data_IF_019669756394
#
_entry.id   IF_019669756394
#
_cell.length_a   1.000
_cell.length_b   1.000
_cell.length_c   1.000
_cell.angle_alpha   90.00
_cell.angle_beta   90.00
_cell.angle_gamma   90.00
#
_symmetry.space_group_name_H-M   'P 1'
#
loop_
_entity.id
_entity.type
_entity.pdbx_description
1 polymer ?
#
# COMPACT_ATOMS: atom_id res chain seq x y z
N UNK A 1 8.56 22.58 -25.99
CA UNK A 1 7.67 21.03 -26.24
C UNK A 1 6.43 21.26 -25.48
N UNK A 2 5.66 20.64 -26.15
CA UNK A 2 4.53 20.58 -25.47
C UNK A 2 4.38 19.52 -24.40
N UNK A 3 3.96 19.67 -23.28
CA UNK A 3 4.17 18.63 -22.31
C UNK A 3 3.37 16.99 -22.84
N UNK A 4 3.81 16.08 -22.41
CA UNK A 4 3.77 14.25 -22.67
C UNK A 4 2.60 14.45 -22.40
N UNK A 5 1.27 13.78 -22.52
CA UNK A 5 0.01 13.70 -22.10
C UNK A 5 0.18 11.99 -21.29
N UNK A 6 0.24 11.76 -20.08
CA UNK A 6 0.41 10.26 -19.34
C UNK A 6 -1.66 10.00 -18.75
N UNK A 7 -2.16 9.22 -19.48
CA UNK A 7 -2.85 8.29 -18.76
C UNK A 7 -3.16 7.56 -17.67
N UNK A 8 -3.20 7.03 -16.68
CA UNK A 8 -3.03 6.61 -15.48
C UNK A 8 -4.31 5.78 -15.44
N UNK A 9 -4.63 4.58 -15.52
CA UNK A 9 -6.34 3.42 -15.95
C UNK A 9 -5.63 2.74 -14.31
N UNK A 10 -6.56 2.90 -13.50
CA UNK A 10 -6.28 2.43 -12.03
C UNK A 10 -7.93 1.92 -12.07
N UNK A 11 -9.15 1.44 -12.54
CA UNK A 11 -10.55 1.62 -12.40
C UNK A 11 -11.21 0.99 -11.08
N UNK A 12 -10.27 0.51 -10.67
CA UNK A 12 -10.73 -0.82 -8.80
C UNK A 12 -10.01 0.62 -7.89
N UNK A 13 -9.33 1.11 -7.93
CA UNK A 13 -8.75 2.05 -7.35
C UNK A 13 -9.63 3.25 -6.82
N UNK A 14 -9.28 3.73 -5.83
CA UNK A 14 -10.60 5.72 -5.39
C UNK A 14 -9.24 6.18 -6.09
N UNK A 15 -9.67 7.03 -6.55
CA UNK A 15 -8.81 7.89 -6.92
C UNK A 15 -7.92 8.79 -5.67
N UNK A 16 -8.07 8.88 -5.10
CA UNK A 16 -7.16 9.35 -3.60
C UNK A 16 -6.44 8.19 -3.08
N UNK A 17 -5.97 6.73 -4.14
CA UNK A 17 -5.23 5.71 -3.55
C UNK A 17 -3.42 6.15 -3.00
N UNK A 18 -3.15 5.92 -1.99
CA UNK A 18 -1.74 6.41 -1.09
C UNK A 18 -0.79 5.77 -2.50
N UNK A 19 -0.95 5.29 -3.82
CA UNK A 19 0.04 4.58 -4.17
C UNK A 19 -0.20 5.21 -5.24
N UNK A 20 -1.50 4.94 -6.38
CA UNK A 20 -1.73 5.34 -7.86
C UNK A 20 -1.84 7.23 -7.62
N UNK A 21 -2.33 7.66 -7.15
CA UNK A 21 -2.56 9.28 -6.68
C UNK A 21 -1.31 10.27 -6.01
N UNK A 22 -1.37 9.78 -4.71
CA UNK A 22 -0.18 10.42 -3.85
C UNK A 22 0.85 10.38 -3.69
N UNK A 23 1.55 9.11 -4.67
CA UNK A 23 3.18 8.83 -5.16
C UNK A 23 3.01 8.80 -6.84
N UNK A 24 2.53 8.20 -7.12
CA UNK A 24 3.01 7.87 -9.10
C UNK A 24 2.34 9.13 -9.63
N UNK A 25 1.12 9.37 -9.65
CA UNK A 25 0.31 10.40 -10.24
C UNK A 25 0.54 11.90 -10.17
N UNK A 26 1.02 12.20 -9.08
CA UNK A 26 1.29 13.38 -8.47
C UNK A 26 2.86 13.66 -8.95
N UNK A 27 4.25 12.35 -8.25
CA UNK A 27 5.17 12.53 -8.72
C UNK A 27 5.44 12.92 -10.22
N UNK A 28 4.57 12.30 -11.27
CA UNK A 28 4.29 12.85 -13.02
C UNK A 28 4.28 14.36 -13.03
N UNK A 29 2.97 14.68 -12.50
CA UNK A 29 2.36 15.64 -12.67
C UNK A 29 3.51 16.81 -12.20
N UNK A 30 4.12 16.91 -11.00
CA UNK A 30 5.24 17.43 -10.57
C UNK A 30 6.39 17.33 -11.52
N UNK A 31 6.84 16.64 -11.66
CA UNK A 31 8.19 16.57 -12.35
C UNK A 31 8.26 17.66 -13.51
N UNK A 32 7.73 17.71 -14.34
CA UNK A 32 7.49 18.97 -15.30
C UNK A 32 7.51 17.99 -16.60
N UNK A 33 6.92 18.74 -17.95
CA UNK A 33 6.95 18.41 -19.22
C UNK A 33 5.71 16.91 -19.22
N UNK A 34 4.90 16.94 -18.48
CA UNK A 34 4.30 15.33 -18.21
C UNK A 34 2.66 16.61 -18.03
N UNK A 35 1.42 16.11 -18.17
CA UNK A 35 0.36 16.43 -18.00
C UNK A 35 -0.81 14.88 -17.95
N UNK A 36 -0.74 14.93 -16.13
CA UNK A 36 -1.52 13.88 -15.52
C UNK A 36 -2.76 13.47 -16.31
N UNK A 37 -3.60 12.81 -16.54
CA UNK A 37 -5.40 12.27 -16.32
C UNK A 37 -4.83 10.86 -15.92
N UNK A 38 -5.98 10.80 -14.57
CA UNK A 38 -6.25 9.50 -14.01
C UNK A 38 -7.66 9.34 -13.71
N UNK A 39 -7.88 8.16 -14.56
CA UNK A 39 -9.02 7.26 -14.62
C UNK A 39 -8.79 6.15 -13.46
N UNK A 40 -9.92 7.01 -12.24
CA UNK A 40 -9.95 6.00 -11.46
C UNK A 40 -11.90 6.13 -10.76
N UNK A 41 -12.19 5.30 -9.74
CA UNK A 41 -13.36 5.63 -8.94
C UNK A 41 -13.07 6.91 -8.01
N UNK A 42 -13.52 7.37 -8.74
CA UNK A 42 -13.96 9.06 -8.22
C UNK A 42 -15.59 9.77 -7.94
N UNK A 43 -16.03 10.94 -7.47
CA UNK A 43 -17.39 11.48 -7.45
C UNK A 43 -17.54 12.15 -8.44
N UNK A 44 -16.59 12.51 -9.36
CA UNK A 44 -16.84 13.70 -10.13
C UNK A 44 -15.22 14.04 -10.67
N UNK A 45 -16.02 14.62 -12.04
CA UNK A 45 -14.15 14.92 -12.23
C UNK A 45 -13.61 16.26 -11.83
N UNK A 46 -12.15 15.73 -11.38
CA UNK A 46 -11.53 17.30 -10.69
C UNK A 46 -10.12 17.83 -11.05
N UNK A 47 -9.65 18.67 -10.50
CA UNK A 47 -7.95 18.73 -11.04
C UNK A 47 -7.44 18.85 -9.65
N UNK A 48 -6.70 18.07 -9.26
CA UNK A 48 -5.95 18.18 -7.42
C UNK A 48 -4.72 17.73 -7.71
N UNK A 49 -3.87 18.51 -7.41
CA UNK A 49 -2.34 18.75 -7.21
C UNK A 49 -1.72 18.71 -8.74
N UNK A 50 -2.32 18.88 -9.40
CA UNK A 50 -1.99 19.07 -10.95
C UNK A 50 -2.34 17.76 -11.99
N UNK A 51 -3.23 16.88 -10.95
CA UNK A 51 -3.78 16.12 -11.43
C UNK A 51 -5.12 15.97 -12.36
N UNK A 52 -5.58 15.56 -13.61
CA UNK A 52 -7.05 14.89 -14.00
C UNK A 52 -7.47 14.30 -13.68
N UNK A 53 -8.46 14.57 -12.51
CA UNK A 53 -8.89 13.34 -11.83
C UNK A 53 -10.21 12.88 -12.79
N UNK A 54 -10.59 11.96 -13.39
CA UNK A 54 -12.04 11.16 -14.44
C UNK A 54 -12.79 10.08 -13.77
N UNK A 55 -13.70 10.10 -13.62
CA UNK A 55 -14.26 8.93 -13.08
C UNK A 55 -14.07 7.89 -14.21
N UNK A 56 -13.94 6.86 -13.66
CA UNK A 56 -13.85 5.50 -14.11
C UNK A 56 -15.66 4.87 -14.51
N UNK A 57 -15.23 4.85 -16.18
CA UNK A 57 -17.01 3.80 -16.35
C UNK A 57 -16.67 2.46 -15.81
N UNK A 58 -16.99 2.11 -14.80
CA UNK A 58 -16.72 0.93 -13.85
C UNK A 58 -17.77 0.96 -13.17
N UNK A 59 -18.64 -0.69 -13.21
CA UNK A 59 -19.28 -1.12 -12.48
C UNK A 59 -18.59 -1.83 -11.03
N UNK A 60 -19.10 -0.88 -9.97
CA UNK A 60 -18.47 -1.76 -8.30
C UNK A 60 -19.17 -2.50 -7.41
N UNK A 61 -20.34 -2.48 -8.25
CA UNK A 61 -21.53 -3.55 -7.70
C UNK A 61 -21.38 -5.01 -7.48
N UNK A 62 -20.65 -5.33 -8.93
CA UNK A 62 -20.34 -6.69 -8.45
C UNK A 62 -19.16 -7.09 -9.65
N UNK A 63 -18.47 -8.12 -9.16
CA UNK A 63 -17.02 -8.54 -9.72
C UNK A 63 -17.26 -8.70 -11.46
N UNK A 64 -18.39 -9.41 -12.02
CA UNK A 64 -18.60 -9.90 -12.81
C UNK A 64 -18.97 -8.39 -13.97
N UNK A 65 -19.44 -7.79 -13.15
CA UNK A 65 -20.30 -6.23 -13.59
C UNK A 65 -19.01 -5.97 -14.37
N UNK A 66 -17.94 -5.43 -13.31
CA UNK A 66 -16.75 -5.21 -12.74
C UNK A 66 -16.00 -5.24 -14.36
N UNK A 67 -15.59 -6.73 -15.01
CA UNK A 67 -14.99 -7.16 -15.87
C UNK A 67 -15.90 -6.81 -17.41
N UNK A 68 -17.08 -6.79 -16.95
CA UNK A 68 -18.47 -6.81 -17.96
C UNK A 68 -18.06 -4.86 -18.72
N UNK A 69 -17.70 -4.24 -17.85
CA UNK A 69 -17.31 -3.38 -17.91
C UNK A 69 -16.09 -2.38 -18.67
N UNK A 70 -15.01 -3.36 -18.33
CA UNK A 70 -13.78 -3.03 -18.85
C UNK A 70 -13.82 -2.25 -20.54
N UNK A 71 -14.87 -2.52 -21.46
CA UNK A 71 -14.35 -1.95 -22.68
C UNK A 71 -15.33 -0.24 -22.95
N UNK A 72 -16.06 -0.30 -21.62
CA UNK A 72 -16.27 1.12 -21.48
C UNK A 72 -15.32 2.20 -20.95
N UNK A 73 -14.52 1.36 -19.97
CA UNK A 73 -13.11 1.68 -19.41
C UNK A 73 -11.92 1.72 -20.35
N UNK A 74 -11.75 1.23 -21.15
CA UNK A 74 -10.50 0.95 -22.79
C UNK A 74 -11.14 2.42 -23.73
N UNK A 75 -12.83 2.23 -24.06
CA UNK A 75 -13.08 3.03 -25.19
C UNK A 75 -12.84 4.93 -24.18
N UNK A 76 -12.98 4.83 -23.15
CA UNK A 76 -12.73 5.90 -22.28
C UNK A 76 -11.33 6.30 -21.96
N UNK A 77 -9.83 5.28 -21.83
CA UNK A 77 -9.02 5.19 -22.00
C UNK A 77 -8.05 5.90 -23.48
N UNK A 78 -9.04 5.33 -24.61
CA UNK A 78 -8.26 5.41 -25.63
C UNK A 78 -9.20 7.25 -25.90
N UNK A 79 -10.26 7.54 -25.92
CA UNK A 79 -10.36 9.02 -25.79
C UNK A 79 -9.23 10.39 -25.80
N UNK A 80 -8.85 9.45 -24.58
CA UNK A 80 -7.74 10.71 -24.02
C UNK A 80 -6.83 10.73 -24.89
N UNK A 81 -6.60 9.56 -25.95
CA UNK A 81 -5.49 9.70 -26.97
C UNK A 81 -3.65 10.43 -26.37
N UNK A 82 -3.63 9.67 -25.34
CA UNK A 82 -2.33 9.56 -24.20
C UNK A 82 -0.79 9.50 -24.94
N UNK A 83 -0.33 10.39 -24.94
CA UNK A 83 1.09 9.42 -25.22
C UNK A 83 1.89 8.13 -24.20
N UNK A 84 1.32 7.73 -23.72
CA UNK A 84 1.52 6.96 -22.67
C UNK A 84 0.15 6.22 -21.24
N UNK A 85 0.48 5.53 -21.27
CA UNK A 85 -1.06 4.66 -20.48
C UNK A 85 -0.02 4.15 -19.14
N UNK A 86 -0.15 3.74 -18.10
CA UNK A 86 -0.12 3.73 -16.89
C UNK A 86 -1.33 2.80 -16.34
N UNK A 87 -1.04 1.39 -16.57
CA UNK A 87 -2.11 0.68 -15.76
C UNK A 87 -1.93 -0.34 -14.93
N UNK A 88 -2.90 0.13 -13.68
CA UNK A 88 -2.28 -0.69 -12.41
C UNK A 88 -3.26 -2.01 -12.65
N UNK A 89 -2.50 -3.18 -11.48
CA UNK A 89 -3.40 -4.42 -11.80
C UNK A 89 -3.72 -5.22 -12.72
N UNK A 90 -4.03 -6.91 -12.60
CA UNK A 90 -4.40 -7.24 -13.62
C UNK A 90 -5.31 -7.33 -14.18
N UNK A 91 -7.09 -6.64 -13.50
CA UNK A 91 -7.64 -6.25 -13.96
C UNK A 91 -7.57 -5.71 -15.29
N UNK A 92 -6.50 -4.61 -15.75
CA UNK A 92 -6.45 -3.80 -16.61
C UNK A 92 -5.52 -4.47 -17.59
N UNK A 93 -5.27 -5.99 -17.19
CA UNK A 93 -4.37 -6.72 -18.85
C UNK A 93 -5.07 -6.63 -19.84
N UNK A 94 -6.40 -6.64 -20.52
CA UNK A 94 -6.96 -7.22 -21.24
C UNK A 94 -7.22 -5.10 -22.22
N UNK A 95 -7.08 -4.40 -21.59
CA UNK A 95 -6.89 -2.78 -21.57
C UNK A 95 -5.61 -2.87 -22.28
N UNK A 96 -4.51 -2.67 -21.11
CA UNK A 96 -3.15 -2.64 -21.95
C UNK A 96 -2.87 -3.86 -22.94
N UNK A 97 -3.44 -4.99 -23.25
CA UNK A 97 -3.08 -5.37 -24.73
C UNK A 97 -3.85 -4.53 -25.74
N UNK A 98 -4.99 -4.16 -25.73
CA UNK A 98 -5.81 -3.44 -26.27
C UNK A 98 -5.25 -2.04 -26.79
N UNK A 99 -4.73 -1.37 -25.89
CA UNK A 99 -3.62 -0.11 -26.48
C UNK A 99 -2.84 -0.63 -27.19
N UNK A 100 -1.87 -1.35 -26.90
CA UNK A 100 -0.61 -2.11 -27.54
C UNK A 100 -0.82 -2.46 -28.86
N UNK A 101 -1.97 -3.17 -29.18
CA UNK A 101 -2.43 -3.76 -30.78
C UNK A 101 -2.30 -1.87 -31.41
N UNK A 102 -3.20 -0.94 -30.74
CA UNK A 102 -3.63 0.04 -31.47
C UNK A 102 -2.32 0.75 -31.45
N UNK A 103 -1.12 0.94 -31.37
CA UNK A 103 -0.05 1.45 -31.08
C UNK A 103 0.73 2.50 -30.36
N UNK A 104 -0.04 2.29 -28.83
CA UNK A 104 0.25 2.84 -27.75
C UNK A 104 1.35 2.60 -26.74
N UNK A 105 1.78 3.30 -26.33
CA UNK A 105 2.92 3.04 -25.41
C UNK A 105 2.21 2.72 -24.02
N UNK A 106 2.79 1.57 -23.54
CA UNK A 106 2.25 1.09 -21.90
C UNK A 106 3.02 0.72 -21.23
N UNK A 107 3.00 1.90 -20.01
CA UNK A 107 3.45 1.03 -18.80
C UNK A 107 2.78 -0.23 -17.74
N UNK A 108 2.97 -0.76 -17.46
CA UNK A 108 2.08 -1.69 -16.75
C UNK A 108 2.87 -1.97 -15.36
N UNK A 109 2.09 -1.50 -14.15
CA UNK A 109 2.16 -1.87 -12.62
C UNK A 109 1.47 -3.12 -12.13
N UNK A 110 1.92 -3.83 -11.30
CA UNK A 110 1.93 -4.96 -10.66
C UNK A 110 2.55 -4.28 -9.08
N UNK A 111 1.12 -4.33 -8.51
CA UNK A 111 1.53 -4.26 -6.86
C UNK A 111 2.16 -5.68 -5.80
N UNK A 112 1.37 -6.56 -5.82
CA UNK A 112 1.47 -7.57 -5.74
C UNK A 112 1.74 -9.23 -6.27
N UNK A 113 2.26 -9.67 -5.81
CA UNK A 113 1.88 -11.42 -6.44
C UNK A 113 -0.01 -12.16 -6.77
N UNK A 114 -0.45 -11.36 -7.64
CA UNK A 114 -1.67 -11.87 -7.62
C UNK A 114 -1.82 -13.33 -7.85
N UNK A 115 -0.79 -14.37 -8.26
CA UNK A 115 -0.83 -15.81 -8.61
C UNK A 115 -1.34 -15.88 -7.12
N UNK A 116 -0.53 -15.76 -5.92
CA UNK A 116 -0.29 -16.02 -5.01
C UNK A 116 -1.54 -15.39 -4.50
N UNK A 117 -1.87 -14.26 -4.77
CA UNK A 117 -3.75 -13.98 -3.90
C UNK A 117 -4.65 -14.84 -4.41
N UNK A 118 -4.63 -14.91 -5.45
CA UNK A 118 -5.89 -15.58 -5.88
C UNK A 118 -5.98 -17.07 -5.39
N UNK A 119 -5.30 -17.70 -4.61
CA UNK A 119 -4.98 -18.80 -4.16
C UNK A 119 -5.97 -18.47 -2.72
N UNK A 120 -5.30 -17.31 -2.34
CA UNK A 120 -6.07 -16.90 -1.20
C UNK A 120 -7.64 -16.75 -0.94
N UNK A 121 -8.15 -16.67 -2.34
CA UNK A 121 -9.31 -15.81 -2.33
C UNK A 121 -10.60 -16.71 -1.88
N UNK A 122 -10.92 -16.45 -0.63
CA UNK A 122 -12.38 -17.73 -0.31
C UNK A 122 -13.64 -17.45 -0.94
N UNK A 123 -13.66 -16.19 -1.58
CA UNK A 123 -15.26 -16.43 -2.52
C UNK A 123 -15.18 -17.25 -3.83
N UNK A 124 -13.72 -18.27 -4.28
CA UNK A 124 -14.05 -18.72 -5.32
C UNK A 124 -13.17 -20.19 -4.82
N UNK A 125 -14.21 -20.95 -5.77
CA UNK A 125 -14.04 -22.47 -5.45
C UNK A 125 -12.54 -23.49 -5.29
N UNK A 126 -12.20 -23.87 -4.43
CA UNK A 126 -10.46 -24.12 -4.39
C UNK A 126 -9.91 -24.96 -5.84
N UNK A 127 -11.27 -25.65 -6.63
CA UNK A 127 -10.84 -26.21 -7.63
C UNK A 127 -10.00 -25.29 -8.87
N UNK A 128 -10.64 -24.09 -8.69
CA UNK A 128 -10.58 -22.77 -9.25
C UNK A 128 -9.46 -22.12 -9.26
N UNK A 129 -9.06 -21.75 -7.61
CA UNK A 129 -8.15 -21.09 -7.74
C UNK A 129 -6.45 -21.24 -8.69
N UNK A 130 -6.24 -22.39 -8.39
CA UNK A 130 -4.96 -22.78 -9.17
C UNK A 130 -4.71 -22.42 -10.80
N UNK A 131 -5.94 -22.97 -11.59
CA UNK A 131 -5.88 -22.84 -12.66
C UNK A 131 -6.13 -21.08 -12.88
N UNK A 132 -6.98 -20.19 -12.37
CA UNK A 132 -7.17 -19.13 -12.67
C UNK A 132 -5.86 -18.27 -11.98
N UNK A 133 -4.78 -18.49 -10.61
CA UNK A 133 -3.63 -17.84 -10.91
C UNK A 133 -2.92 -18.40 -11.73
N UNK A 134 -2.60 -19.63 -12.63
CA UNK A 134 -1.56 -20.12 -13.59
C UNK A 134 -2.09 -19.01 -14.78
N UNK A 135 -3.20 -18.75 -15.21
CA UNK A 135 -3.72 -17.83 -16.52
C UNK A 135 -3.61 -16.54 -16.33
N UNK A 136 -3.86 -15.72 -15.18
CA UNK A 136 -3.27 -14.72 -14.30
C UNK A 136 -1.42 -14.23 -14.54
N UNK A 137 -1.14 -14.87 -13.91
CA UNK A 137 0.21 -15.36 -14.07
C UNK A 137 0.96 -15.30 -15.47
N UNK A 138 0.22 -16.11 -16.25
CA UNK A 138 0.74 -16.47 -17.87
C UNK A 138 0.35 -14.48 -18.49
N UNK A 139 -0.87 -13.93 -18.21
CA UNK A 139 -1.18 -12.61 -18.84
C UNK A 139 -0.70 -12.29 -18.28
N UNK A 140 0.08 -11.74 -16.96
CA UNK A 140 0.98 -10.69 -16.33
C UNK A 140 1.91 -10.89 -17.02
N UNK A 141 2.70 -11.94 -17.60
CA UNK A 141 3.91 -11.83 -18.14
C UNK A 141 4.19 -11.28 -19.55
N UNK A 142 2.94 -11.98 -19.94
CA UNK A 142 2.42 -11.90 -21.66
C UNK A 142 2.52 -10.03 -21.71
N UNK A 143 1.37 -9.73 -20.85
CA UNK A 143 1.47 -7.80 -21.08
C UNK A 143 2.98 -7.26 -20.46
N UNK A 144 3.38 -7.92 -19.33
CA UNK A 144 4.88 -6.83 -19.43
C UNK A 144 6.02 -7.80 -20.85
N UNK A 145 5.73 -8.54 -21.27
CA UNK A 145 6.96 -8.70 -22.55
C UNK A 145 6.68 -7.45 -23.93
N UNK A 146 5.52 -6.82 -23.63
CA UNK A 146 5.39 -6.35 -24.74
C UNK A 146 4.88 -4.94 -24.53
N UNK A 147 5.14 -4.73 -22.85
CA UNK A 147 4.78 -3.58 -22.78
C UNK A 147 6.24 -2.37 -22.43
N UNK A 148 5.90 -1.60 -22.87
CA UNK A 148 7.32 -0.24 -22.93
C UNK A 148 7.99 -0.14 -21.76
N UNK A 149 7.25 -0.14 -20.15
CA UNK A 149 7.52 -0.29 -18.71
C UNK A 149 7.04 -1.48 -18.29
N UNK A 150 7.73 -1.85 -17.25
CA UNK A 150 6.84 -3.00 -16.48
C UNK A 150 7.57 -2.56 -14.95
N UNK A 151 6.68 -2.46 -14.01
CA UNK A 151 6.55 -1.95 -12.59
C UNK A 151 6.48 -3.27 -11.65
N UNK A 152 7.20 -3.27 -10.67
CA UNK A 152 7.54 -4.26 -9.88
C UNK A 152 7.22 -3.86 -8.21
N UNK A 153 6.93 -4.14 -7.05
CA UNK A 153 7.09 -3.14 -5.99
C UNK A 153 7.41 -4.11 -5.04
N UNK A 154 8.14 -5.21 -5.18
CA UNK A 154 9.04 -6.37 -4.29
C UNK A 154 9.78 -7.39 -5.17
N UNK A 155 10.78 -7.36 -4.75
CA UNK A 155 11.43 -8.20 -5.34
C UNK A 155 11.35 -9.46 -5.37
N UNK A 156 10.68 -10.07 -4.53
CA UNK A 156 10.07 -11.41 -5.05
C UNK A 156 9.38 -11.58 -6.11
N UNK A 157 9.32 -10.57 -7.01
CA UNK A 157 8.62 -10.62 -8.61
C UNK A 157 9.45 -10.25 -9.55
N UNK A 158 11.09 -9.97 -9.01
CA UNK A 158 11.90 -9.73 -9.75
C UNK A 158 12.43 -11.50 -10.53
N UNK A 159 12.44 -11.56 -11.91
CA UNK A 159 12.78 -12.77 -12.22
C UNK A 159 11.50 -13.36 -12.90
N UNK A 160 10.09 -12.60 -12.56
CA UNK A 160 8.92 -13.35 -12.99
C UNK A 160 8.52 -12.47 -14.30
N UNK A 161 9.14 -11.38 -14.28
CA UNK A 161 8.79 -10.40 -15.31
C UNK A 161 10.23 -10.51 -16.02
N UNK A 162 10.27 -9.40 -17.40
CA UNK A 162 11.21 -9.47 -18.02
C UNK A 162 12.50 -8.45 -17.41
N UNK A 163 13.50 -8.52 -17.93
CA UNK A 163 14.81 -8.16 -17.45
C UNK A 163 14.75 -6.40 -17.23
N UNK A 164 13.77 -6.45 -17.66
CA UNK A 164 13.78 -4.78 -17.64
C UNK A 164 12.76 -3.94 -16.98
N UNK A 165 12.07 -5.12 -15.99
CA UNK A 165 11.16 -4.45 -15.49
C UNK A 165 11.63 -3.82 -14.15
N UNK A 166 11.60 -2.41 -13.63
CA UNK A 166 11.88 -2.07 -12.91
C UNK A 166 11.54 -1.88 -11.36
N UNK A 167 11.72 -2.08 -10.21
CA UNK A 167 11.58 -2.51 -9.14
C UNK A 167 11.39 -0.96 -8.44
N UNK A 168 10.33 -0.53 -8.13
CA UNK A 168 9.86 0.50 -7.57
C UNK A 168 9.35 0.44 -6.24
N UNK A 169 9.54 0.34 -5.18
CA UNK A 169 8.76 -0.17 -3.72
C UNK A 169 7.80 0.77 -3.45
N UNK A 170 7.00 0.91 -1.99
CA UNK A 170 6.40 1.77 -1.58
C UNK A 170 6.93 2.38 -0.74
N UNK A 171 7.62 2.83 -0.28
CA UNK A 171 8.15 3.47 1.39
C UNK A 171 7.26 4.73 1.18
N UNK A 172 7.75 5.47 2.54
CA UNK A 172 7.09 6.21 2.68
C UNK A 172 6.96 7.87 1.95
N UNK A 173 6.46 8.75 2.38
CA UNK A 173 6.73 10.20 1.32
C UNK A 173 7.25 10.72 2.86
N UNK A 174 8.25 11.72 2.84
CA UNK A 174 8.94 12.56 3.73
C UNK A 174 8.76 13.90 3.45
N UNK A 175 7.80 14.37 2.16
CA UNK A 175 7.35 15.68 2.41
C UNK A 175 7.16 16.53 3.21
N UNK A 176 8.03 17.52 3.24
CA UNK A 176 8.20 18.52 4.45
C UNK A 176 6.16 19.82 4.57
N UNK A 177 5.79 19.28 3.50
CA UNK A 177 4.04 19.85 3.55
C UNK A 177 3.17 18.77 4.22
N UNK A 178 3.67 17.79 4.04
CA UNK A 178 2.51 16.19 4.35
C UNK A 178 3.07 16.19 5.80
N UNK A 179 4.34 16.27 6.47
CA UNK A 179 4.65 16.53 7.16
C UNK A 179 4.63 17.09 8.70
N UNK A 180 4.35 18.55 7.91
CA UNK A 180 4.06 19.82 8.66
C UNK A 180 2.58 19.37 9.11
N UNK A 181 1.85 19.34 7.96
CA UNK A 181 0.07 19.03 7.97
C UNK A 181 -0.60 18.01 8.98
N UNK A 182 0.86 16.73 9.15
CA UNK A 182 0.66 15.67 10.16
C UNK A 182 0.83 16.42 11.65
N UNK A 183 1.70 16.60 11.58
CA UNK A 183 1.84 17.72 12.68
C UNK A 183 0.89 18.58 13.51
N UNK A 184 0.19 19.41 12.46
CA UNK A 184 -0.44 20.38 12.67
C UNK A 184 -1.51 19.36 13.44
N UNK A 185 -2.17 18.54 12.68
CA UNK A 185 -3.69 17.82 13.19
C UNK A 185 -3.18 16.70 14.42
N UNK A 186 -1.90 16.59 14.39
CA UNK A 186 -1.50 15.84 15.51
C UNK A 186 -1.69 16.59 17.17
N UNK A 187 -1.70 18.01 16.90
CA UNK A 187 -1.32 18.73 17.99
C UNK A 187 -3.00 18.72 18.88
N UNK A 188 -4.12 18.47 17.64
CA UNK A 188 -5.51 18.21 18.32
C UNK A 188 -5.71 16.86 19.18
N UNK A 189 -5.44 16.23 18.81
CA UNK A 189 -5.53 14.67 19.33
C UNK A 189 -4.73 14.52 20.83
N UNK A 190 -6.03 14.75 21.77
CA UNK A 190 -5.27 14.32 23.42
C UNK A 190 -4.34 13.33 23.45
N UNK A 191 -3.52 13.75 24.86
CA UNK A 191 -2.38 12.89 25.19
C UNK A 191 -2.96 12.56 26.25
N UNK A 192 -3.81 12.59 27.28
CA UNK A 192 -4.61 12.17 28.33
C UNK A 192 -4.16 11.14 29.24
N UNK A 193 -4.03 9.97 28.51
CA UNK A 193 -3.70 8.55 28.85
C UNK A 193 -2.05 8.76 29.55
N UNK A 194 -1.61 7.95 30.39
CA UNK A 194 -0.02 7.77 31.26
C UNK A 194 0.19 6.83 30.51
N UNK A 195 -0.50 5.57 30.14
CA UNK A 195 0.23 4.61 29.59
C UNK A 195 1.01 4.16 28.10
N UNK A 196 0.99 2.95 27.90
CA UNK A 196 1.57 3.02 26.47
C UNK A 196 0.51 3.01 25.11
N UNK A 197 0.76 3.96 24.69
CA UNK A 197 0.06 4.38 23.03
C UNK A 197 0.14 3.54 22.34
N UNK A 198 -0.62 2.22 21.65
CA UNK A 198 -0.28 1.44 20.74
C UNK A 198 -0.73 1.95 19.27
N UNK A 199 -0.79 1.94 18.05
CA UNK A 199 -1.51 2.08 17.11
C UNK A 199 -1.04 1.13 16.37
N UNK A 200 -2.16 0.82 15.17
CA UNK A 200 -2.47 -0.03 14.14
C UNK A 200 -3.57 0.68 13.15
N UNK A 201 -2.85 1.22 11.92
CA UNK A 201 -3.45 1.57 10.83
C UNK A 201 -3.51 1.07 9.61
N UNK A 202 -4.96 0.67 8.93
CA UNK A 202 -5.17 0.49 7.59
C UNK A 202 -6.35 -0.84 7.99
N UNK A 203 -6.62 -1.85 7.23
CA UNK A 203 -7.82 -2.72 7.31
C UNK A 203 -7.51 -3.62 7.69
N UNK A 204 -9.26 -3.76 9.10
CA UNK A 204 -9.47 -4.31 10.20
C UNK A 204 -9.91 -5.39 9.95
N UNK A 205 -9.29 -6.60 10.27
CA UNK A 205 -10.12 -7.86 10.13
C UNK A 205 -9.24 -9.25 10.39
N UNK A 206 -9.65 -10.34 11.02
CA UNK A 206 -8.74 -11.39 11.68
C UNK A 206 -7.26 -11.62 9.88
N UNK A 207 -7.51 -11.88 9.12
CA UNK A 207 -5.85 -12.33 8.87
C UNK A 207 -5.11 -10.83 8.67
N UNK A 208 -5.78 -9.88 9.66
CA UNK A 208 -4.78 -8.73 9.83
C UNK A 208 -4.53 -8.43 11.20
N UNK A 209 -4.97 -9.70 11.75
CA UNK A 209 -4.33 -10.03 13.62
C UNK A 209 -5.15 -9.15 14.76
N UNK A 210 -6.36 -9.48 13.97
CA UNK A 210 -6.76 -8.04 15.08
C UNK A 210 -7.68 -9.19 16.44
N UNK A 211 -7.85 -10.48 16.26
CA UNK A 211 -7.77 -11.16 17.33
C UNK A 211 -6.78 -11.28 18.02
N UNK A 212 -5.49 -11.51 17.83
CA UNK A 212 -4.12 -11.62 18.25
C UNK A 212 -3.81 -10.16 19.27
N UNK A 213 -4.07 -8.84 18.63
CA UNK A 213 -4.06 -7.64 19.20
C UNK A 213 -4.95 -7.60 20.30
N UNK A 214 -6.59 -7.62 20.14
CA UNK A 214 -7.39 -7.77 21.54
C UNK A 214 -7.01 -8.67 22.27
N UNK A 215 -6.85 -9.62 21.66
CA UNK A 215 -6.18 -10.73 23.51
C UNK A 215 -4.66 -10.07 23.57
N UNK A 216 -4.03 -9.55 22.84
CA UNK A 216 -2.65 -9.32 23.77
C UNK A 216 -2.88 -8.26 24.67
N UNK A 217 -3.56 -7.26 24.00
CA UNK A 217 -4.36 -5.98 24.92
C UNK A 217 -4.94 -6.91 26.57
N UNK A 218 -5.58 -7.67 26.59
CA UNK A 218 -6.29 -8.05 27.74
C UNK A 218 -5.28 -8.89 28.52
N UNK A 219 -3.56 -9.29 27.73
CA UNK A 219 -2.91 -9.73 28.82
C UNK A 219 -1.98 -8.55 29.30
N UNK A 220 -1.28 -8.04 28.37
CA UNK A 220 -0.38 -6.99 28.91
C UNK A 220 -1.43 -5.78 29.88
N UNK A 221 -2.39 -5.85 29.49
CA UNK A 221 -2.79 -5.36 31.11
C UNK A 221 -3.53 -5.88 32.34
N UNK A 222 -2.96 -6.74 32.36
CA UNK A 222 -2.47 -7.21 34.12
C UNK A 222 -1.64 -6.33 34.58
N UNK A 223 -0.68 -6.23 34.04
CA UNK A 223 0.50 -5.82 34.75
C UNK A 223 0.95 -3.99 34.06
N UNK A 224 0.36 -3.40 33.36
CA UNK A 224 0.68 -2.76 32.35
C UNK A 224 -0.32 -1.70 31.70
N UNK A 225 -0.20 -0.21 31.87
CA UNK A 225 -1.50 0.14 31.04
C UNK A 225 -0.84 0.41 29.53
N UNK A 226 -2.11 -0.20 28.57
CA UNK A 226 -1.95 -0.33 27.24
C UNK A 226 -3.09 0.07 26.77
N UNK A 227 -3.37 0.76 25.71
CA UNK A 227 -4.37 1.41 24.79
C UNK A 227 -4.49 1.06 23.45
N UNK A 228 -4.96 0.72 22.45
CA UNK A 228 -4.63 0.68 21.16
C UNK A 228 -5.72 1.22 20.45
N UNK A 229 -4.98 2.62 19.65
CA UNK A 229 -5.61 3.27 18.48
C UNK A 229 -5.54 2.26 17.33
N UNK A 230 -7.18 1.41 17.25
CA UNK A 230 -7.27 1.06 16.02
C UNK A 230 -8.26 1.74 14.39
N UNK A 231 -7.10 2.09 14.07
CA UNK A 231 -7.67 3.03 12.83
C UNK A 231 -7.61 2.43 11.34
N UNK A 232 -8.51 2.69 10.90
CA UNK A 232 -9.18 2.03 9.27
C UNK A 232 -10.51 1.68 9.02
N UNK A 233 -11.00 1.12 8.04
CA UNK A 233 -12.07 0.38 7.72
C UNK A 233 -12.01 -1.02 8.48
N UNK A 234 -12.89 -1.41 8.69
CA UNK A 234 -13.27 -3.06 8.98
C UNK A 234 -14.18 -3.92 8.58
N UNK A 235 -13.98 -5.16 8.73
CA UNK A 235 -14.76 -6.15 8.36
C UNK A 235 -15.51 -6.05 9.96
N UNK A 236 -16.94 -6.11 9.48
CA UNK A 236 -18.07 -5.75 10.58
C UNK A 236 -18.48 -7.28 10.98
N UNK A 237 -18.00 -8.40 10.49
CA UNK A 237 -18.05 -9.56 10.74
C UNK A 237 -17.12 -9.72 11.91
N UNK A 238 -16.01 -9.42 11.59
CA UNK A 238 -14.83 -9.56 12.50
C UNK A 238 -14.80 -8.33 13.57
N UNK A 239 -15.16 -7.21 13.21
CA UNK A 239 -15.19 -6.29 14.82
C UNK A 239 -16.42 -6.40 15.80
N UNK A 240 -17.65 -7.07 15.14
CA UNK A 240 -18.50 -7.73 16.10
C UNK A 240 -18.18 -8.90 16.97
N UNK A 241 -17.34 -9.83 16.28
CA UNK A 241 -16.72 -11.12 17.15
C UNK A 241 -15.47 -10.19 18.36
N UNK A 242 -14.98 -9.07 17.89
CA UNK A 242 -13.55 -8.99 18.34
C UNK A 242 -14.30 -8.04 19.70
N UNK A 243 -15.68 -6.86 19.63
CA UNK A 243 -16.17 -6.41 20.45
C UNK A 243 -16.75 -7.72 21.70
N UNK A 244 -17.01 -8.76 21.96
CA UNK A 244 -17.02 -9.52 22.51
C UNK A 244 -16.42 -10.20 23.29
N UNK A 245 -14.72 -9.46 22.90
CA UNK A 245 -13.50 -10.19 23.54
C UNK A 245 -13.25 -9.43 24.73
N UNK A 246 -12.71 -9.39 26.00
CA UNK A 246 -12.46 -8.69 27.25
C UNK A 246 -11.43 -7.64 27.11
N UNK A 247 -10.56 -7.80 26.05
CA UNK A 247 -9.60 -6.91 25.89
C UNK A 247 -9.89 -5.84 24.36
N UNK A 248 -11.07 -5.88 24.43
CA UNK A 248 -11.77 -5.15 23.76
C UNK A 248 -12.12 -3.25 24.25
N UNK A 249 -12.00 -3.53 25.49
CA UNK A 249 -12.20 -1.98 26.06
C UNK A 249 -11.03 -1.26 26.69
N UNK A 250 -9.82 -1.83 25.77
CA UNK A 250 -8.94 -0.88 25.52
C UNK A 250 -8.39 -0.56 24.42
N UNK A 251 -9.31 -0.64 23.36
CA UNK A 251 -9.48 -0.32 22.17
C UNK A 251 -9.97 1.10 21.83
N UNK A 252 -9.56 2.19 21.46
CA UNK A 252 -9.96 3.14 21.24
C UNK A 252 -10.38 2.96 19.30
N UNK A 253 -11.45 2.86 18.63
CA UNK A 253 -12.02 2.54 17.04
C UNK A 253 -11.80 4.08 16.60
N UNK A 254 -11.33 4.22 15.42
CA UNK A 254 -10.79 5.44 15.07
C UNK A 254 -11.23 4.77 13.61
N UNK A 255 -12.37 5.31 13.00
CA UNK A 255 -13.39 5.32 11.64
C UNK A 255 -12.22 5.54 10.23
N UNK A 256 -12.40 5.52 9.33
CA UNK A 256 -11.46 5.74 7.76
C UNK A 256 -11.30 6.97 8.03
N UNK A 257 -10.06 7.30 7.91
CA UNK A 257 -9.80 9.14 7.86
C UNK A 257 -9.13 9.14 6.44
N UNK A 258 -8.91 10.52 6.01
CA UNK A 258 -7.74 10.93 4.94
C UNK A 258 -6.25 10.87 5.41
N UNK A 259 -5.51 10.81 4.70
CA UNK A 259 -4.16 10.30 5.29
C UNK A 259 -3.26 10.80 6.21
N UNK A 260 -3.59 12.44 6.28
CA UNK A 260 -2.94 13.21 6.97
C UNK A 260 -3.81 13.25 8.70
N UNK A 261 -4.55 13.24 8.31
CA UNK A 261 -5.48 12.73 9.58
C UNK A 261 -4.98 10.85 10.61
N UNK A 262 -5.28 10.60 9.51
CA UNK A 262 -4.71 8.72 9.92
C UNK A 262 -2.99 9.09 10.64
N UNK A 263 -2.08 9.80 9.96
CA UNK A 263 -0.68 9.57 10.25
C UNK A 263 -0.78 10.32 11.66
N UNK A 264 -1.59 11.51 11.75
CA UNK A 264 -1.35 12.65 13.10
C UNK A 264 -1.83 11.35 14.27
N UNK A 265 -2.92 9.89 14.21
CA UNK A 265 -2.32 9.02 14.97
C UNK A 265 -1.33 8.35 15.55
N UNK A 266 -0.69 8.34 14.45
CA UNK A 266 0.28 7.35 14.41
C UNK A 266 1.73 7.84 14.90
N UNK A 267 1.69 9.83 14.45
CA UNK A 267 3.22 10.26 15.20
C UNK A 267 2.61 10.62 16.65
N UNK A 268 1.62 10.38 17.40
CA UNK A 268 1.32 10.62 18.32
C UNK A 268 1.30 9.38 19.41
N UNK A 269 1.44 8.08 18.86
CA UNK A 269 1.76 7.09 19.25
C UNK A 269 2.75 6.30 20.13
N UNK A 270 3.15 5.59 20.36
CA UNK A 270 4.05 4.93 21.47
C UNK A 270 4.97 3.90 20.68
N UNK A 271 4.21 2.90 20.14
CA UNK A 271 4.56 1.69 19.06
C UNK A 271 3.64 1.75 18.16
N UNK A 272 3.74 1.23 16.98
CA UNK A 272 2.62 0.66 15.85
C UNK A 272 3.17 -1.22 15.56
N UNK A 273 1.99 -1.71 15.64
CA UNK A 273 1.80 -2.66 15.37
C UNK A 273 1.34 -3.44 13.91
N UNK A 274 2.46 -4.22 13.86
CA UNK A 274 2.07 -5.38 12.33
C UNK A 274 2.24 -6.60 12.97
N UNK A 275 1.14 -7.30 13.59
CA UNK A 275 1.05 -8.43 13.83
C UNK A 275 0.02 -9.18 13.13
N UNK A 276 0.84 -9.23 11.91
CA UNK A 276 0.06 -10.32 11.13
C UNK A 276 0.47 -11.43 11.34
N UNK A 277 -1.15 -12.86 11.17
CA UNK A 277 -0.61 -14.00 11.38
C UNK A 277 0.19 -14.44 10.10
N UNK A 278 0.61 -15.92 9.83
CA UNK A 278 1.36 -16.59 8.89
C UNK A 278 0.37 -17.02 7.76
N UNK A 279 -0.11 -16.28 7.03
CA UNK A 279 -1.10 -16.72 6.06
C UNK A 279 -0.97 -16.11 4.91
N UNK A 280 -1.26 -16.43 3.45
CA UNK A 280 -0.92 -15.95 2.76
C UNK A 280 0.25 -15.85 2.11
N UNK A 281 0.93 -14.47 1.49
CA UNK A 281 2.02 -13.92 1.51
C UNK A 281 2.62 -12.96 2.51
N UNK A 282 1.79 -12.66 3.54
CA UNK A 282 2.34 -11.90 4.84
C UNK A 282 4.08 -12.67 4.77
N UNK A 283 4.47 -13.58 5.13
CA UNK A 283 5.77 -14.15 5.23
C UNK A 283 6.72 -13.59 4.16
N UNK A 284 6.11 -13.09 3.07
CA UNK A 284 7.00 -12.63 1.78
C UNK A 284 6.93 -11.08 1.35
N UNK A 285 5.89 -10.92 1.87
CA UNK A 285 5.07 -9.26 1.36
C UNK A 285 6.31 -8.26 2.43
N UNK A 286 6.02 -6.77 1.70
CA UNK A 286 6.90 -6.42 2.23
C UNK A 286 5.83 -4.92 3.11
N UNK A 287 5.72 -5.18 4.39
CA UNK A 287 4.89 -4.43 5.09
C UNK A 287 4.94 -3.12 5.37
N UNK A 288 4.37 -2.16 4.28
CA UNK A 288 4.51 -0.45 4.21
C UNK A 288 4.36 -0.12 5.90
N UNK A 289 3.57 -0.35 6.46
CA UNK A 289 3.51 -0.17 7.69
C UNK A 289 4.53 -0.01 8.64
N UNK A 290 5.51 -0.94 8.60
CA UNK A 290 6.83 -0.63 9.10
C UNK A 290 7.44 0.68 8.82
N UNK A 291 7.50 0.92 7.60
CA UNK A 291 8.52 2.12 6.89
C UNK A 291 7.53 3.20 7.58
N UNK A 292 5.94 3.20 7.46
CA UNK A 292 4.72 4.22 7.63
C UNK A 292 5.30 4.86 9.45
N UNK A 293 5.79 3.82 9.76
CA UNK A 293 5.43 4.27 11.77
C UNK A 293 6.92 4.60 11.78
N UNK A 294 8.25 4.20 10.82
CA UNK A 294 9.75 4.63 10.50
C UNK A 294 9.46 5.86 10.78
N UNK A 295 8.60 6.50 9.39
CA UNK A 295 9.07 8.22 9.15
C UNK A 295 8.32 8.67 9.85
N UNK A 296 7.60 8.22 11.21
CA UNK A 296 7.05 9.46 12.09
C UNK A 296 7.84 9.29 13.22
N UNK A 297 9.01 8.17 13.62
CA UNK A 297 10.17 7.64 14.71
C UNK A 297 9.13 6.90 15.75
N UNK A 298 8.01 6.52 15.05
CA UNK A 298 7.35 5.64 15.79
C UNK A 298 7.89 4.07 15.98
N UNK A 299 8.94 3.11 16.87
CA UNK A 299 9.01 1.80 17.40
C UNK A 299 7.96 0.92 16.62
N UNK A 300 8.52 -0.05 16.24
CA UNK A 300 7.33 -1.32 15.45
C UNK A 300 7.74 -2.61 16.86
N UNK A 301 6.26 -3.24 16.53
CA UNK A 301 6.25 -4.82 16.89
C UNK A 301 5.24 -5.55 15.74
N UNK A 302 6.29 -6.34 15.45
CA UNK A 302 5.84 -6.77 13.74
C UNK A 302 6.03 -8.42 14.41
N UNK A 303 5.39 -9.28 13.35
CA UNK A 303 5.46 -10.48 12.98
C UNK A 303 7.29 -10.71 12.70
N UNK A 304 7.35 -11.71 13.22
CA UNK A 304 8.74 -12.60 13.18
C UNK A 304 9.09 -13.23 11.08
N UNK A 305 8.84 -12.56 10.33
CA UNK A 305 8.94 -13.16 8.78
C UNK A 305 10.51 -13.29 8.86
N UNK A 306 11.07 -14.19 8.14
CA UNK A 306 12.63 -13.83 7.34
C UNK A 306 12.90 -12.53 6.81
N UNK A 307 12.07 -12.78 5.40
CA UNK A 307 11.83 -11.32 4.73
C UNK A 307 11.70 -10.59 5.11
N UNK A 308 11.29 -9.85 6.71
CA UNK A 308 10.87 -8.93 7.03
C UNK A 308 12.29 -8.21 7.76
N UNK A 309 12.78 -9.42 8.26
CA UNK A 309 14.17 -9.33 9.41
C UNK A 309 15.52 -9.22 8.03
N UNK A 310 15.38 -9.66 6.94
CA UNK A 310 16.28 -9.53 5.81
C UNK A 310 16.45 -7.94 5.61
N UNK A 311 15.32 -7.42 4.88
CA UNK A 311 14.78 -6.45 4.60
C UNK A 311 15.37 -4.92 5.79
N UNK A 312 15.18 -5.50 6.91
CA UNK A 312 15.46 -4.38 8.54
C UNK A 312 16.77 -5.31 8.68
N UNK A 313 18.29 -5.53 8.06
CA UNK A 313 19.07 -6.44 8.62
C UNK A 313 20.15 -5.27 9.56
N UNK A 314 20.11 -5.61 11.01
CA UNK A 314 21.05 -4.69 11.59
C UNK A 314 20.08 -3.57 12.13
N UNK A 315 19.12 -2.91 11.84
CA UNK A 315 18.23 -2.21 12.45
C UNK A 315 17.35 -2.44 13.53
N UNK A 316 17.43 -1.39 14.38
CA UNK A 316 16.94 -1.82 15.58
C UNK A 316 15.78 -0.88 15.62
N UNK A 317 14.81 -0.60 15.28
CA UNK A 317 13.70 0.06 14.96
C UNK A 317 12.82 -0.25 15.33
N UNK A 318 12.49 -1.59 15.93
CA UNK A 318 11.37 -2.40 16.54
C UNK A 318 12.10 -3.67 17.09
N UNK A 319 11.12 -4.38 17.71
CA UNK A 319 10.51 -5.72 18.28
C UNK A 319 10.06 -6.51 17.22
N UNK A 320 10.61 -7.95 17.01
CA UNK A 320 9.67 -9.20 16.16
C UNK A 320 9.14 -10.10 17.17
N UNK A 321 8.18 -10.57 16.83
CA UNK A 321 7.12 -11.56 17.90
C UNK A 321 6.86 -12.35 16.71
N UNK A 322 6.59 -13.87 17.61
CA UNK A 322 6.20 -15.19 16.48
C UNK A 322 4.75 -14.68 15.96
N UNK A 323 4.62 -14.85 14.62
CA UNK A 323 3.20 -14.61 14.38
C UNK A 323 2.23 -15.39 14.98
N UNK A 324 0.87 -15.01 14.99
CA UNK A 324 -0.38 -15.36 15.64
C UNK A 324 0.17 -15.82 17.28
N UNK A 325 1.11 -15.16 17.75
CA UNK A 325 1.66 -15.44 19.67
C UNK A 325 0.57 -14.11 20.18
N UNK A 326 -0.38 -14.09 20.78
CA UNK A 326 -0.80 -13.20 21.38
C UNK A 326 -0.16 -12.59 22.26
N UNK A 327 0.27 -13.61 23.46
CA UNK A 327 1.27 -13.73 24.55
C UNK A 327 1.98 -12.90 24.13
N UNK A 328 3.47 -13.21 22.88
CA UNK A 328 4.77 -13.12 22.65
C UNK A 328 4.31 -11.39 22.34
N UNK A 329 3.27 -10.96 21.94
CA UNK A 329 2.24 -9.38 21.64
C UNK A 329 2.66 -8.75 22.60
N UNK A 330 1.92 -9.66 23.91
CA UNK A 330 1.91 -8.65 24.96
C UNK A 330 2.76 -8.78 25.77
N UNK A 331 4.04 -9.39 25.77
CA UNK A 331 5.06 -9.24 26.44
C UNK A 331 5.99 -8.27 25.63
N UNK A 332 5.76 -8.15 24.39
CA UNK A 332 6.92 -6.96 24.14
C UNK A 332 5.91 -5.65 24.11
N UNK A 333 4.99 -5.71 24.28
CA UNK A 333 3.98 -4.14 24.97
C UNK A 333 4.75 -3.63 26.10
N UNK A 334 4.49 -4.88 26.79
CA UNK A 334 5.18 -4.58 28.62
C UNK A 334 6.26 -4.18 28.58
N UNK A 335 7.13 -4.83 27.75
CA UNK A 335 9.02 -4.50 27.42
C UNK A 335 8.91 -2.72 27.41
N UNK A 336 8.07 -2.78 26.01
CA UNK A 336 8.70 -1.02 25.36
C UNK A 336 7.38 -0.45 26.60
N UNK A 337 6.61 -0.55 26.92
CA UNK A 337 5.74 0.20 28.20
C UNK A 337 6.76 0.36 29.32
N UNK A 338 7.27 -0.80 29.57
CA UNK A 338 8.78 -0.10 30.38
C UNK A 338 10.04 0.67 30.53
N UNK A 339 10.42 0.58 29.21
CA UNK A 339 11.31 0.90 28.79
C UNK A 339 11.05 2.19 28.08
N UNK A 340 10.95 3.56 28.29
CA UNK A 340 11.01 4.78 27.42
C UNK A 340 11.97 5.00 26.49
N UNK A 341 13.08 4.77 27.13
CA UNK A 341 13.97 5.28 26.27
C UNK A 341 14.63 4.35 24.86
N UNK A 342 14.27 3.39 25.65
CA UNK A 342 14.02 1.93 24.18
C UNK A 342 13.65 2.51 23.44
N UNK A 343 12.03 2.60 23.63
CA UNK A 343 11.18 2.91 22.78
C UNK A 343 12.39 4.54 21.53
N UNK A 344 12.34 5.41 22.09
CA UNK A 344 12.74 6.60 21.79
C UNK A 344 14.48 6.75 21.21
N UNK A 345 15.25 5.70 21.45
CA UNK A 345 16.57 5.11 20.27
C UNK A 345 16.00 3.69 19.21
N UNK A 346 14.59 3.30 19.59
CA UNK A 346 14.20 2.43 18.48
C UNK A 346 13.46 3.27 17.35
N UNK A 347 12.64 4.51 18.11
CA UNK A 347 12.22 5.28 17.09
C UNK A 347 13.37 6.03 15.90
N UNK A 348 14.00 6.95 16.76
CA UNK A 348 15.40 7.79 16.04
C UNK A 348 16.28 6.75 15.03
N UNK A 349 15.95 5.22 15.18
CA UNK A 349 17.14 4.63 14.51
C UNK A 349 16.29 4.32 12.96
N UNK A 350 14.72 3.82 13.32
CA UNK A 350 14.31 3.81 12.32
C UNK A 350 13.70 5.09 11.62
N UNK A 351 13.64 6.02 12.15
CA UNK A 351 13.79 7.37 11.25
C UNK A 351 14.30 7.82 10.69
N UNK A 352 16.01 7.72 11.25
CA UNK A 352 17.03 7.65 10.16
C UNK A 352 16.91 6.64 8.98
N UNK A 353 16.76 5.61 9.15
CA UNK A 353 16.89 4.33 8.11
C UNK A 353 15.51 5.39 7.38
N UNK A 354 14.69 5.53 7.49
CA UNK A 354 13.78 5.67 6.53
C UNK A 354 13.83 7.25 5.71
N UNK A 355 14.97 8.12 5.99
CA UNK A 355 15.61 9.30 5.68
C UNK A 355 16.41 8.76 4.28
N UNK A 356 17.04 7.46 4.21
CA UNK A 356 17.88 6.98 3.04
C UNK A 356 16.57 6.30 2.00
N UNK A 357 15.50 5.70 2.96
CA UNK A 357 14.34 4.75 1.94
C UNK A 357 13.23 5.44 2.20
N UNK A 358 13.02 6.60 0.94
CA UNK A 358 11.53 7.38 0.74
C UNK A 358 11.01 7.42 -0.32
N UNK A 359 9.88 7.63 -0.57
CA UNK A 359 9.24 8.14 -2.21
C UNK A 359 9.88 8.97 -2.32
N UNK A 360 10.47 10.09 -2.16
CA UNK A 360 11.32 10.90 -3.10
C UNK A 360 12.57 10.72 -3.46
N UNK A 361 13.50 9.58 -2.81
CA UNK A 361 14.21 8.41 -3.76
C UNK A 361 13.87 7.19 -4.61
N UNK A 362 12.85 6.45 -4.11
CA UNK A 362 12.18 5.83 -4.99
C UNK A 362 11.43 6.46 -6.33
N UNK A 363 11.13 7.42 -6.46
CA UNK A 363 10.66 8.22 -7.57
C UNK A 363 11.14 8.52 -8.43
N UNK A 364 12.40 8.82 -8.64
CA UNK A 364 13.46 9.18 -9.66
C UNK A 364 13.25 8.36 -10.89
N UNK A 365 13.26 6.87 -10.44
CA UNK A 365 13.19 5.65 -10.89
C UNK A 365 11.75 5.41 -11.76
N UNK A 366 10.74 6.03 -11.40
CA UNK A 366 9.61 6.18 -11.86
C UNK A 366 9.70 7.29 -12.97
N UNK A 367 10.33 8.44 -12.83
CA UNK A 367 10.82 9.63 -13.67
C UNK A 367 11.45 8.89 -14.96
N UNK A 368 12.81 8.40 -14.29
CA UNK A 368 13.65 7.77 -15.51
C UNK A 368 12.57 6.70 -16.16
N UNK A 369 12.28 5.95 -15.95
CA UNK A 369 11.22 4.82 -16.70
C UNK A 369 10.31 5.86 -17.75
N UNK A 370 9.51 7.10 -17.19
CA UNK A 370 9.01 7.64 -18.06
C UNK A 370 9.67 8.11 -19.36
N UNK A 371 10.82 8.64 -18.91
CA UNK A 371 11.92 9.25 -19.75
C UNK A 371 12.30 8.34 -20.97
N UNK A 372 12.70 7.37 -20.73
CA UNK A 372 13.23 6.11 -21.70
C UNK A 372 11.61 5.85 -22.36
N UNK A 373 10.76 5.73 -21.62
CA UNK A 373 9.53 4.89 -22.80
C UNK A 373 9.15 6.24 -23.10
N UNK A 374 9.40 7.74 -23.18
CA UNK A 374 8.61 8.88 -24.19
C UNK A 374 9.85 9.05 -24.93
N UNK A 375 10.79 9.31 -24.59
CA UNK A 375 11.93 9.54 -25.93
C UNK A 375 12.47 8.02 -26.90
N UNK A 376 12.33 6.90 -26.61
CA UNK A 376 12.23 5.57 -27.39
C UNK A 376 11.45 6.06 -28.10
N UNK A 377 11.89 6.63 -29.29
CA UNK A 377 11.22 6.55 -31.05
C UNK A 377 10.85 5.09 -31.08
N UNK A 378 9.55 4.96 -31.55
CA UNK A 378 9.01 3.61 -31.96
C UNK A 378 9.86 2.91 -33.12
N UNK A 379 10.97 2.46 -33.14
CA UNK A 379 11.57 1.53 -33.87
C UNK A 379 10.72 -0.16 -33.49
N UNK A 380 9.43 0.28 -34.62
CA UNK A 380 8.75 -0.26 -34.81
C UNK A 380 8.55 -0.77 -36.41
N UNK A 381 9.85 -1.38 -37.03
CA UNK A 381 9.35 -2.60 -38.03
C UNK A 381 8.57 -1.98 -39.32
N UNK A 382 9.40 -1.68 -40.53
CA UNK A 382 9.19 -1.92 -41.72
C UNK A 382 8.70 -3.85 -41.77
#
# INVERSE_FOLDING_TARGET
MSDKLICVVAPVHRWDDVRVFHKEARTLASAGGYRVILIARAPRCEIVDGVEIVPARTCTSSRLLRFASLPAVFLQALRVNADAYHLHNPDTLPIAFALKIVGYKIVYDTHEDYAKKILMRSWMPLILRTPAARVVSRLERFVSSIADGTIITQEGLLGRFKESAVLIGNPPRLESAFLARVSSLASDISSEFNGLRAVYLGDINQVRGLFEMVKALEIANQSTEVRLWLVGPGSEVDLRAATAMPGWRYIDRIPRLPPEQAFAYVSRADVGLVALPDVGDHATSDPNKLYEYMAFGVPFIASDFQAWRDRLTGLKAGLFVKPGDARALADALTELANNPAKRTQMGQEGRAFVDGHNWERESTKLIDLYKRVLTEASTGSC
#
